data_IF_126516061137
#
_entry.id   IF_126516061137
#
_cell.length_a   1.000
_cell.length_b   1.000
_cell.length_c   1.000
_cell.angle_alpha   90.00
_cell.angle_beta   90.00
_cell.angle_gamma   90.00
#
_symmetry.space_group_name_H-M   'P 1'
#
loop_
_entity.id
_entity.type
_entity.pdbx_description
1 polymer ?
#
# COMPACT_ATOMS: atom_id res chain seq x y z
N UNK A 1 -6.83 8.09 25.60
CA UNK A 1 -6.98 8.08 26.95
C UNK A 1 -6.91 9.95 27.13
N UNK A 2 -5.85 10.79 26.39
CA UNK A 2 -6.04 12.38 26.21
C UNK A 2 -7.46 12.64 26.59
N UNK A 3 -8.12 12.43 25.29
CA UNK A 3 -9.74 12.80 25.51
C UNK A 3 -10.60 12.85 26.45
N UNK A 4 -10.38 11.90 26.71
CA UNK A 4 -11.61 10.72 28.33
C UNK A 4 -11.08 12.03 29.55
N UNK A 5 -9.70 12.28 29.44
CA UNK A 5 -9.08 12.99 30.20
C UNK A 5 -9.32 14.27 30.54
N UNK A 6 -9.75 14.95 29.70
CA UNK A 6 -10.33 16.23 29.08
C UNK A 6 -11.74 16.45 29.12
N UNK A 7 -12.53 15.55 29.51
CA UNK A 7 -14.05 15.57 29.92
C UNK A 7 -14.32 14.71 28.77
N UNK A 8 -13.87 14.07 28.12
CA UNK A 8 -14.51 12.93 26.31
C UNK A 8 -15.03 14.01 24.95
N UNK A 9 -15.89 13.70 24.42
CA UNK A 9 -16.42 14.38 23.47
C UNK A 9 -17.93 14.78 23.60
N UNK A 10 -17.89 15.60 23.89
CA UNK A 10 -19.11 16.91 24.42
C UNK A 10 -19.83 16.11 25.70
N UNK A 11 -19.20 15.72 26.44
CA UNK A 11 -19.22 14.94 27.60
C UNK A 11 -19.55 13.47 27.66
N UNK A 12 -19.48 12.97 26.62
CA UNK A 12 -19.11 11.37 26.64
C UNK A 12 -18.11 10.60 26.73
N UNK A 13 -17.83 9.58 27.23
CA UNK A 13 -16.10 9.34 27.45
C UNK A 13 -16.48 8.20 25.88
N UNK A 14 -14.86 8.27 25.39
CA UNK A 14 -15.06 7.68 24.36
C UNK A 14 -14.52 6.06 24.84
N UNK A 15 -15.04 5.25 24.25
CA UNK A 15 -14.13 3.63 24.43
C UNK A 15 -14.69 3.52 22.99
N UNK A 16 -13.08 2.40 22.91
CA UNK A 16 -12.77 1.77 21.83
C UNK A 16 -12.36 0.05 21.79
N UNK A 17 -12.33 -0.20 20.87
CA UNK A 17 -11.87 -1.95 20.74
C UNK A 17 -11.54 -1.83 19.07
N UNK A 18 -10.59 -2.94 18.99
CA UNK A 18 -10.07 -3.21 18.02
C UNK A 18 -9.54 -4.55 17.45
N UNK A 19 -9.83 -4.77 16.30
CA UNK A 19 -9.78 -6.34 15.88
C UNK A 19 -8.70 -6.38 14.86
N UNK A 20 -7.69 -7.06 14.47
CA UNK A 20 -6.63 -7.17 13.54
C UNK A 20 -7.10 -8.19 12.51
N UNK A 21 -7.40 -7.53 11.00
CA UNK A 21 -7.77 -8.26 9.76
C UNK A 21 -6.96 -9.24 8.87
N UNK A 22 -5.42 -9.09 9.56
CA UNK A 22 -4.73 -9.85 8.94
C UNK A 22 -4.32 -9.45 7.33
N UNK A 23 -4.76 -8.44 6.56
CA UNK A 23 -5.09 -8.31 5.62
C UNK A 23 -5.61 -9.32 4.80
N UNK A 24 -6.53 -9.54 5.28
CA UNK A 24 -7.49 -10.57 4.83
C UNK A 24 -9.10 -10.11 4.63
N UNK A 25 -9.43 -10.05 3.02
CA UNK A 25 -10.70 -9.37 3.04
C UNK A 25 -12.40 -10.39 3.73
N UNK A 26 -11.94 -11.54 4.28
CA UNK A 26 -13.37 -12.14 4.91
C UNK A 26 -12.82 -11.85 6.20
N UNK A 27 -11.92 -11.92 6.67
CA UNK A 27 -11.23 -11.55 8.16
C UNK A 27 -11.70 -10.31 8.08
N UNK A 28 -11.52 -9.03 7.61
CA UNK A 28 -12.27 -8.08 7.83
C UNK A 28 -13.37 -7.41 7.97
N UNK A 29 -14.12 -8.07 7.34
CA UNK A 29 -15.38 -8.49 7.42
C UNK A 29 -16.00 -8.86 8.72
N UNK A 30 -15.49 -10.03 9.11
CA UNK A 30 -15.68 -10.97 10.44
C UNK A 30 -15.19 -9.45 11.79
N UNK A 31 -14.18 -9.02 11.11
CA UNK A 31 -13.77 -8.54 12.55
C UNK A 31 -15.28 -7.20 12.90
N UNK A 32 -15.33 -6.30 11.41
CA UNK A 32 -16.04 -5.47 11.22
C UNK A 32 -17.43 -5.82 12.21
N UNK A 33 -17.84 -7.18 11.62
CA UNK A 33 -19.10 -7.75 12.47
C UNK A 33 -19.29 -8.03 13.53
N UNK A 34 -18.19 -8.48 14.60
CA UNK A 34 -17.64 -8.46 15.96
C UNK A 34 -17.35 -6.80 16.52
N UNK A 35 -16.91 -5.81 15.55
CA UNK A 35 -17.06 -4.49 16.16
C UNK A 35 -18.69 -4.17 16.29
N UNK A 36 -19.35 -4.19 15.57
CA UNK A 36 -20.53 -4.01 14.98
C UNK A 36 -21.76 -4.60 16.65
N UNK A 37 -21.37 -5.87 16.54
CA UNK A 37 -22.24 -6.60 17.82
C UNK A 37 -21.89 -6.38 19.24
N UNK A 38 -20.36 -5.56 19.09
CA UNK A 38 -20.15 -4.79 20.96
C UNK A 38 -20.76 -3.47 20.75
N UNK A 39 -21.13 -3.33 19.83
CA UNK A 39 -22.23 -1.67 19.27
C UNK A 39 -21.39 -0.35 19.24
N UNK A 40 -19.89 -0.85 18.44
CA UNK A 40 -19.31 0.27 17.98
C UNK A 40 -20.52 0.94 16.98
N UNK A 41 -19.95 2.14 17.13
CA UNK A 41 -20.89 3.59 16.53
C UNK A 41 -20.22 4.32 14.90
N UNK A 42 -18.83 4.08 14.94
CA UNK A 42 -17.86 4.67 14.55
C UNK A 42 -17.13 3.93 14.11
N UNK A 43 -16.46 3.82 12.78
CA UNK A 43 -15.19 3.10 12.43
C UNK A 43 -14.17 3.63 11.77
N UNK A 44 -12.69 3.76 12.81
CA UNK A 44 -12.01 4.29 11.63
C UNK A 44 -10.91 2.92 11.78
N UNK A 45 -10.99 2.37 10.17
CA UNK A 45 -10.52 1.79 9.82
C UNK A 45 -11.48 1.16 8.27
N UNK A 46 -10.49 0.48 7.52
CA UNK A 46 -9.64 -0.48 7.91
C UNK A 46 -8.25 0.10 7.81
N UNK A 47 -7.24 -0.75 7.40
CA UNK A 47 -5.67 -0.03 7.16
C UNK A 47 -5.84 -0.16 5.68
N UNK A 48 -5.90 -1.47 4.92
CA UNK A 48 -5.43 -1.52 3.42
C UNK A 48 -6.29 -1.70 2.54
N UNK A 49 -6.67 -1.29 1.07
CA UNK A 49 -7.19 -1.11 -0.03
C UNK A 49 -8.61 -2.42 0.25
N UNK A 50 -8.06 -3.37 -0.31
CA UNK A 50 -8.82 -4.40 -0.09
C UNK A 50 -10.07 -4.63 0.83
N UNK A 51 -9.31 -4.83 2.05
CA UNK A 51 -10.40 -4.71 3.49
C UNK A 51 -11.23 -3.87 3.17
N UNK A 52 -10.47 -2.08 3.08
CA UNK A 52 -11.58 -1.21 3.18
C UNK A 52 -12.64 -1.40 2.24
N UNK A 53 -12.23 -1.94 1.11
CA UNK A 53 -13.43 -1.92 0.29
C UNK A 53 -14.32 -3.69 0.17
N UNK A 54 -14.12 -4.30 0.88
CA UNK A 54 -15.00 -5.63 1.42
C UNK A 54 -16.17 -4.72 2.34
N UNK A 55 -14.93 -4.35 3.49
CA UNK A 55 -15.87 -3.76 4.81
C UNK A 55 -16.68 -2.33 4.19
N UNK A 56 -16.51 -1.86 3.15
CA UNK A 56 -17.03 -0.01 2.67
C UNK A 56 -18.62 -1.05 2.53
N UNK A 57 -18.48 -1.91 1.84
CA UNK A 57 -19.74 -3.17 1.37
C UNK A 57 -20.93 -3.18 2.26
N UNK A 58 -20.72 -3.44 3.68
CA UNK A 58 -21.59 -3.64 5.06
C UNK A 58 -21.80 -2.27 5.61
N UNK A 59 -20.40 -1.60 5.57
CA UNK A 59 -20.62 -0.38 6.50
C UNK A 59 -22.16 0.26 5.70
N UNK A 60 -22.19 0.36 4.35
CA UNK A 60 -23.10 1.05 3.36
C UNK A 60 -24.41 0.29 3.81
N UNK A 61 -24.55 -0.79 4.24
CA UNK A 61 -25.52 -1.85 4.19
C UNK A 61 -26.23 -1.29 5.21
N UNK A 62 -25.58 -1.24 6.47
CA UNK A 62 -25.56 -1.09 8.19
C UNK A 62 -25.83 1.05 8.10
N UNK A 63 -25.14 1.81 6.85
CA UNK A 63 -25.26 3.51 7.22
C UNK A 63 -24.13 3.48 8.13
N UNK A 64 -22.77 2.96 8.63
CA UNK A 64 -22.07 3.31 9.41
C UNK A 64 -20.83 4.07 8.54
N UNK A 65 -20.98 4.60 9.46
CA UNK A 65 -19.64 5.97 9.58
C UNK A 65 -17.80 4.98 9.48
N UNK A 66 -17.35 5.16 7.90
CA UNK A 66 -16.10 4.37 8.13
C UNK A 66 -15.04 5.80 7.80
N UNK A 67 -14.14 5.58 8.31
CA UNK A 67 -12.88 6.45 8.25
C UNK A 67 -12.18 5.54 7.94
N UNK A 68 -11.36 5.58 6.84
CA UNK A 68 -9.87 5.37 6.53
C UNK A 68 -8.68 5.88 6.93
N UNK A 69 -7.82 5.67 7.54
CA UNK A 69 -6.15 6.47 7.52
C UNK A 69 -5.51 5.83 6.77
N UNK A 70 -5.64 5.20 5.68
CA UNK A 70 -4.61 5.10 4.93
C UNK A 70 -5.13 4.08 3.64
N UNK A 71 -6.16 3.50 3.36
CA UNK A 71 -7.00 2.79 2.97
C UNK A 71 -6.82 3.66 1.30
N UNK A 72 -5.85 3.45 0.45
CA UNK A 72 -6.13 5.04 -1.07
C UNK A 72 -6.52 4.38 -2.29
N UNK A 73 -7.04 2.95 -2.56
CA UNK A 73 -7.96 3.11 -3.34
C UNK A 73 -9.25 3.87 -3.58
N UNK A 74 -9.59 4.47 -5.02
CA UNK A 74 -10.45 5.36 -5.35
C UNK A 74 -11.69 4.41 -5.53
N UNK A 75 -11.83 3.44 -5.36
CA UNK A 75 -13.02 2.49 -5.17
C UNK A 75 -13.66 2.56 -3.41
N UNK A 76 -13.18 2.51 -2.59
CA UNK A 76 -13.34 2.80 -1.53
C UNK A 76 -14.56 3.55 -1.01
N UNK A 77 -14.40 4.38 -1.63
CA UNK A 77 -15.48 5.92 -1.75
C UNK A 77 -15.99 6.14 -2.88
N UNK A 78 -15.82 5.42 -3.65
CA UNK A 78 -16.89 5.20 -4.90
C UNK A 78 -18.36 4.98 -4.63
N UNK A 79 -19.07 5.92 -4.46
CA UNK A 79 -20.72 5.33 -4.98
C UNK A 79 -21.05 5.21 -2.99
N UNK A 80 -20.18 5.50 -1.91
CA UNK A 80 -20.08 5.41 -0.54
C UNK A 80 -20.23 6.71 -0.51
N UNK A 81 -21.84 7.19 0.25
CA UNK A 81 -21.56 8.76 0.97
C UNK A 81 -21.30 8.44 2.61
N UNK A 82 -21.10 7.13 2.73
CA UNK A 82 -20.86 7.09 4.76
C UNK A 82 -19.06 6.64 4.94
N UNK A 83 -18.48 6.74 3.88
CA UNK A 83 -17.01 6.36 3.86
C UNK A 83 -16.13 7.36 3.47
N UNK A 84 -15.08 7.73 4.01
CA UNK A 84 -14.41 8.79 4.02
C UNK A 84 -12.83 8.44 4.23
N UNK A 85 -12.32 8.96 3.10
CA UNK A 85 -10.65 8.71 3.34
C UNK A 85 -9.62 9.82 3.34
N UNK A 86 -8.75 9.81 4.20
CA UNK A 86 -7.69 10.94 4.62
C UNK A 86 -6.61 10.57 3.80
N UNK A 87 -6.24 9.88 3.29
CA UNK A 87 -4.85 10.04 2.99
C UNK A 87 -4.88 10.23 1.45
N UNK A 88 -3.67 10.18 1.17
CA UNK A 88 -3.59 10.53 -0.82
C UNK A 88 -4.13 9.27 -1.57
N UNK A 89 -4.83 9.18 -2.85
CA UNK A 89 -4.94 8.21 -3.50
C UNK A 89 -4.01 7.48 -4.53
N UNK A 90 -4.09 6.01 -4.46
CA UNK A 90 -3.42 4.89 -5.85
C UNK A 90 -2.81 6.24 -6.94
N UNK A 91 -4.10 6.66 -7.79
CA UNK A 91 -3.86 7.74 -8.83
C UNK A 91 -2.78 8.66 -8.73
N UNK A 92 -2.59 9.29 -7.32
CA UNK A 92 -1.38 10.66 -6.99
C UNK A 92 -0.32 9.69 -6.70
N UNK A 93 -0.04 8.50 -6.20
CA UNK A 93 0.74 7.85 -5.72
C UNK A 93 1.30 7.41 -6.77
N UNK A 94 0.92 6.83 -7.92
CA UNK A 94 1.35 6.59 -9.41
C UNK A 94 1.91 7.39 -10.02
N UNK A 95 1.02 8.80 -10.45
CA UNK A 95 1.64 10.03 -11.17
C UNK A 95 2.51 10.73 -10.25
N UNK A 96 2.55 10.76 -9.20
CA UNK A 96 3.90 11.44 -8.21
C UNK A 96 4.95 10.47 -8.07
N UNK A 97 4.64 9.54 -7.92
CA UNK A 97 6.16 8.47 -8.60
C UNK A 97 6.68 8.40 -9.73
N UNK A 98 5.85 9.02 -11.20
CA UNK A 98 6.74 8.84 -12.16
C UNK A 98 7.20 10.11 -12.77
N UNK A 99 6.10 10.90 -12.22
CA UNK A 99 6.59 12.59 -12.13
C UNK A 99 8.15 13.14 -11.52
N UNK A 100 8.26 12.44 -10.14
CA UNK A 100 9.56 12.97 -8.94
C UNK A 100 10.26 12.09 -9.75
N UNK A 101 10.46 10.78 -10.48
CA UNK A 101 11.59 10.23 -11.00
C UNK A 101 12.02 11.13 -12.26
N UNK A 102 11.09 11.33 -13.17
CA UNK A 102 11.31 11.94 -14.19
C UNK A 102 12.14 13.05 -14.24
N UNK A 103 11.30 13.65 -12.96
CA UNK A 103 11.92 15.66 -13.08
C UNK A 103 13.45 15.56 -11.83
N UNK A 104 13.52 14.57 -11.31
CA UNK A 104 14.81 14.42 -10.98
C UNK A 104 15.47 13.83 -11.15
N UNK A 105 15.73 13.05 -12.54
CA UNK A 105 16.54 12.63 -13.28
C UNK A 105 16.99 10.97 -12.39
N UNK A 106 16.35 10.47 -11.88
CA UNK A 106 17.07 9.42 -11.04
C UNK A 106 16.97 8.54 -11.83
N UNK A 107 16.11 7.58 -12.57
CA UNK A 107 16.53 6.72 -13.54
C UNK A 107 16.59 6.87 -15.14
N UNK A 108 17.00 6.13 -15.91
CA UNK A 108 16.68 6.03 -17.38
C UNK A 108 15.98 4.82 -17.86
N UNK A 109 16.01 3.69 -17.04
CA UNK A 109 15.46 2.39 -17.23
C UNK A 109 14.85 1.72 -15.80
N UNK A 110 13.41 2.35 -15.89
CA UNK A 110 12.79 1.35 -14.53
C UNK A 110 12.30 -0.04 -14.55
N UNK A 111 12.33 -0.74 -13.87
CA UNK A 111 11.66 -1.41 -13.71
C UNK A 111 10.58 -1.36 -13.01
N UNK A 112 9.20 -2.09 -12.63
CA UNK A 112 7.98 -2.42 -12.19
C UNK A 112 8.28 -3.97 -11.78
N UNK A 113 8.10 -4.12 -10.31
CA UNK A 113 7.69 -5.42 -9.44
C UNK A 113 6.39 -5.11 -8.62
N UNK A 114 4.83 -5.70 -9.02
CA UNK A 114 3.65 -5.16 -8.50
C UNK A 114 2.84 -6.41 -8.05
N UNK A 115 2.03 -6.41 -7.46
CA UNK A 115 1.04 -7.73 -7.28
C UNK A 115 -0.37 -7.28 -8.35
N UNK A 116 -0.80 -8.34 -9.27
CA UNK A 116 -1.89 -7.97 -9.86
C UNK A 116 -2.86 -8.65 -9.33
N UNK A 117 -2.88 -9.14 -7.70
CA UNK A 117 -3.84 -9.74 -7.35
C UNK A 117 -4.59 -8.42 -6.37
N UNK A 118 -4.01 -7.61 -5.99
CA UNK A 118 -4.17 -6.55 -5.09
C UNK A 118 -4.37 -5.23 -5.85
N UNK A 119 -5.18 -4.65 -5.39
CA UNK A 119 -6.24 -3.32 -6.21
C UNK A 119 -5.41 -1.95 -5.62
N UNK A 120 -4.42 -2.11 -4.52
CA UNK A 120 -3.26 -0.98 -4.08
C UNK A 120 -2.22 -1.04 -5.02
N UNK A 121 -1.54 -2.29 -5.36
CA UNK A 121 -0.34 -2.52 -6.01
C UNK A 121 -0.71 -2.21 -7.90
N UNK A 122 -1.89 -3.13 -8.12
CA UNK A 122 -2.42 -2.47 -9.59
C UNK A 122 -2.61 -1.35 -9.78
N UNK A 123 -3.36 -0.59 -8.79
CA UNK A 123 -3.87 0.53 -9.38
C UNK A 123 -2.81 1.36 -9.21
N UNK A 124 -1.42 1.48 -8.56
CA UNK A 124 -0.55 2.92 -8.35
C UNK A 124 0.07 1.94 -9.72
N UNK A 125 0.39 0.52 -10.20
CA UNK A 125 0.84 0.74 -11.26
C UNK A 125 0.17 1.05 -12.20
N UNK A 126 -0.93 1.06 -13.24
CA UNK A 126 -1.70 1.39 -13.95
C UNK A 126 -1.85 3.10 -14.21
N UNK A 127 -1.95 3.72 -13.00
CA UNK A 127 -1.49 5.28 -13.11
C UNK A 127 -0.14 5.76 -13.24
N UNK A 128 0.98 4.65 -12.91
CA UNK A 128 2.23 5.22 -13.13
C UNK A 128 2.71 4.84 -14.63
N UNK A 129 2.44 3.87 -14.94
CA UNK A 129 2.96 3.50 -16.66
C UNK A 129 2.14 4.53 -17.51
N UNK A 130 0.95 4.95 -17.02
CA UNK A 130 -0.06 5.80 -17.86
C UNK A 130 0.96 7.26 -17.70
N UNK A 131 1.58 7.63 -16.68
CA UNK A 131 2.07 8.73 -16.47
C UNK A 131 3.55 8.63 -17.13
N UNK A 132 4.24 7.62 -17.08
CA UNK A 132 5.64 6.75 -16.89
C UNK A 132 5.87 7.87 -18.95
N UNK A 133 4.55 7.34 -19.54
CA UNK A 133 4.84 7.33 -21.13
C UNK A 133 5.12 9.40 -21.10
N UNK A 134 4.89 10.13 -20.22
CA UNK A 134 5.57 11.48 -20.49
C UNK A 134 6.61 12.10 -20.10
N UNK A 135 7.16 11.23 -18.99
CA UNK A 135 8.28 11.56 -18.48
C UNK A 135 9.60 11.03 -19.38
N UNK A 136 10.71 11.71 -18.80
CA UNK A 136 12.62 11.28 -19.39
C UNK A 136 13.08 9.57 -19.26
N UNK A 137 12.09 8.47 -18.70
CA UNK A 137 12.77 7.28 -18.44
C UNK A 137 11.81 6.30 -19.16
N UNK A 138 11.99 5.11 -19.52
CA UNK A 138 11.49 4.09 -19.94
C UNK A 138 11.24 3.35 -18.86
N UNK A 139 9.58 2.51 -19.03
CA UNK A 139 9.55 1.24 -18.18
C UNK A 139 10.21 -0.04 -19.07
N UNK A 140 11.51 -0.40 -19.03
CA UNK A 140 12.00 -1.59 -19.34
C UNK A 140 11.25 -3.50 -19.09
N UNK A 141 10.94 -3.15 -17.76
CA UNK A 141 10.32 -4.32 -17.56
C UNK A 141 9.07 -3.82 -16.24
N UNK A 142 8.07 -5.05 -16.76
CA UNK A 142 7.26 -4.89 -15.56
C UNK A 142 6.61 -6.28 -15.16
N UNK A 143 6.58 -6.34 -13.91
CA UNK A 143 6.61 -8.33 -14.22
C UNK A 143 5.77 -8.18 -12.29
N UNK A 144 4.82 -8.89 -12.43
CA UNK A 144 3.70 -9.39 -11.52
C UNK A 144 4.05 -10.38 -11.11
N UNK A 145 3.69 -10.21 -9.73
CA UNK A 145 3.25 -11.59 -9.01
C UNK A 145 1.81 -11.15 -8.12
N UNK A 146 1.39 -12.31 -7.55
CA UNK A 146 0.06 -12.82 -7.06
C UNK A 146 0.12 -13.01 -5.37
N UNK A 147 -0.92 -13.51 -4.80
CA UNK A 147 -0.81 -13.93 -3.32
C UNK A 147 -0.76 -14.84 -3.41
N UNK A 148 -0.76 -15.72 -4.17
CA UNK A 148 -0.13 -17.13 -4.05
C UNK A 148 1.25 -17.54 -4.40
N UNK A 149 1.81 -16.33 -4.98
CA UNK A 149 3.38 -16.60 -5.24
C UNK A 149 4.37 -15.18 -4.37
N UNK A 150 4.36 -14.79 -3.49
CA UNK A 150 5.16 -13.52 -3.04
C UNK A 150 5.97 -13.79 -1.83
N UNK A 151 7.00 -14.64 -2.12
CA UNK A 151 8.29 -15.19 -1.39
C UNK A 151 9.04 -15.41 -2.47
N UNK A 152 9.53 -15.38 -2.96
CA UNK A 152 10.17 -15.67 -4.39
C UNK A 152 10.35 -14.72 -5.73
N UNK A 153 10.93 -14.01 -5.72
CA UNK A 153 10.91 -12.95 -6.83
C UNK A 153 12.81 -12.77 -7.47
N UNK A 154 13.14 -13.93 -7.45
CA UNK A 154 14.02 -14.04 -8.61
C UNK A 154 14.04 -13.70 -9.33
N UNK A 155 12.88 -14.64 -9.81
CA UNK A 155 12.14 -14.51 -11.64
C UNK A 155 12.10 -13.00 -12.28
N UNK A 156 11.25 -11.80 -11.43
CA UNK A 156 11.25 -10.70 -11.74
C UNK A 156 12.85 -9.78 -11.40
N UNK A 157 13.44 -10.05 -10.56
CA UNK A 157 14.69 -9.70 -10.32
C UNK A 157 15.62 -9.65 -11.78
N UNK A 158 15.34 -10.83 -12.16
CA UNK A 158 16.42 -11.91 -13.31
C UNK A 158 15.93 -10.42 -14.37
N UNK A 159 14.76 -10.82 -14.45
CA UNK A 159 14.25 -9.77 -15.93
C UNK A 159 14.55 -8.20 -15.44
N UNK A 160 14.27 -7.56 -14.12
CA UNK A 160 14.64 -6.36 -14.46
C UNK A 160 16.21 -5.92 -14.68
N UNK A 161 17.17 -7.00 -13.80
CA UNK A 161 18.41 -6.86 -13.71
C UNK A 161 19.02 -7.29 -15.73
N UNK A 162 18.26 -8.34 -16.24
CA UNK A 162 18.37 -8.49 -17.60
C UNK A 162 18.21 -7.31 -18.72
N UNK A 163 17.17 -6.52 -18.10
CA UNK A 163 16.78 -5.06 -18.83
C UNK A 163 17.44 -3.84 -18.36
N UNK A 164 18.86 -4.29 -17.86
CA UNK A 164 19.42 -3.20 -16.92
C UNK A 164 18.33 -2.15 -16.69
N UNK A 165 17.79 -1.98 -15.65
CA UNK A 165 17.15 -1.15 -14.85
C UNK A 165 17.86 -0.70 -13.97
N UNK A 166 17.88 0.55 -14.09
CA UNK A 166 18.97 1.09 -12.58
C UNK A 166 17.84 1.84 -12.11
N UNK A 167 16.48 1.32 -11.87
CA UNK A 167 15.62 2.00 -10.84
C UNK A 167 14.58 0.49 -10.98
N UNK A 168 14.17 -0.06 -9.92
CA UNK A 168 12.83 -0.73 -9.11
C UNK A 168 11.69 0.04 -8.76
N UNK A 169 10.95 0.20 -9.45
CA UNK A 169 9.68 0.83 -8.89
C UNK A 169 8.63 -0.36 -7.76
N UNK A 170 8.61 -0.33 -6.63
CA UNK A 170 7.57 -1.16 -5.80
C UNK A 170 6.55 -0.65 -5.28
N UNK A 171 5.45 -0.56 -6.17
CA UNK A 171 3.73 0.00 -5.33
C UNK A 171 3.41 -1.62 -5.07
N UNK A 172 3.97 -1.66 -3.48
CA UNK A 172 3.64 -3.12 -2.60
C UNK A 172 3.64 -2.51 -1.24
N UNK A 173 3.29 -3.92 -0.48
CA UNK A 173 3.95 -3.56 0.95
C UNK A 173 5.23 -3.96 1.48
N UNK A 174 4.95 -3.89 2.42
CA UNK A 174 6.74 -3.69 2.73
C UNK A 174 6.91 -5.50 3.10
N UNK A 175 6.37 -6.58 3.80
CA UNK A 175 6.85 -7.53 3.67
C UNK A 175 7.49 -7.98 2.40
N UNK A 176 6.98 -7.88 1.25
CA UNK A 176 7.07 -8.43 -0.12
C UNK A 176 8.37 -7.49 -0.52
N UNK A 177 8.29 -6.41 -0.14
CA UNK A 177 9.70 -5.16 -0.60
C UNK A 177 10.98 -5.66 0.35
N UNK A 178 10.45 -6.36 1.38
CA UNK A 178 11.54 -6.80 2.44
C UNK A 178 12.40 -7.49 1.97
N UNK A 179 12.11 -9.00 1.00
CA UNK A 179 12.41 -10.18 0.27
C UNK A 179 13.26 -9.77 -0.99
N UNK A 180 12.27 -8.74 -1.45
CA UNK A 180 12.89 -8.17 -2.49
C UNK A 180 14.36 -7.66 -2.87
N UNK A 181 14.24 -6.78 -1.83
CA UNK A 181 15.24 -6.17 -1.17
C UNK A 181 16.73 -7.54 -0.90
N UNK A 182 16.34 -8.21 -0.10
CA UNK A 182 17.37 -9.06 0.45
C UNK A 182 17.97 -10.22 -0.77
N UNK A 183 16.71 -10.28 -1.85
CA UNK A 183 17.41 -11.37 -3.07
C UNK A 183 18.04 -10.38 -3.79
N UNK A 184 18.01 -8.86 -4.04
CA UNK A 184 18.24 -8.53 -5.33
C UNK A 184 19.95 -8.27 -4.67
N UNK A 185 19.90 -8.19 -3.60
CA UNK A 185 21.63 -8.09 -2.56
C UNK A 185 21.70 -9.43 -3.05
N UNK A 186 21.08 -10.61 -2.55
CA UNK A 186 21.78 -11.68 -2.99
C UNK A 186 22.41 -12.08 -4.45
N UNK A 187 21.57 -11.64 -5.27
CA UNK A 187 21.99 -11.61 -6.63
C UNK A 187 23.14 -11.01 -6.95
N UNK A 188 23.52 -9.71 -6.27
CA UNK A 188 24.34 -9.02 -6.53
C UNK A 188 23.95 -8.05 -7.58
N UNK A 189 22.25 -7.65 -7.79
CA UNK A 189 21.79 -6.57 -8.37
C UNK A 189 21.31 -5.54 -7.33
N UNK A 190 22.34 -4.35 -7.64
CA UNK A 190 22.01 -2.82 -6.94
C UNK A 190 21.53 -1.74 -7.53
N UNK A 191 20.75 -1.76 -8.13
CA UNK A 191 19.95 -0.72 -8.65
C UNK A 191 19.03 0.25 -7.42
N UNK A 192 18.62 1.61 -7.60
CA UNK A 192 18.06 2.44 -6.45
C UNK A 192 16.05 1.27 -6.71
N UNK A 193 15.93 1.75 -5.57
CA UNK A 193 14.76 1.16 -5.30
C UNK A 193 13.43 2.25 -4.69
N UNK A 194 12.39 2.62 -5.07
CA UNK A 194 11.33 3.36 -5.20
C UNK A 194 9.98 3.06 -5.10
N UNK A 195 9.31 3.11 -3.67
CA UNK A 195 8.05 2.45 -3.26
C UNK A 195 6.96 3.69 -3.24
N UNK A 196 6.25 3.44 -2.17
CA UNK A 196 4.79 4.07 -1.91
C UNK A 196 4.80 4.08 -0.64
N UNK A 197 3.38 4.69 0.06
CA UNK A 197 3.17 4.39 1.64
C UNK A 197 3.24 3.09 2.05
N UNK A 198 2.98 2.37 1.36
CA UNK A 198 3.31 0.61 1.59
C UNK A 198 4.06 0.45 2.13
N UNK A 199 5.39 0.66 1.69
CA UNK A 199 7.11 0.70 2.14
C UNK A 199 7.04 1.24 3.08
N UNK A 200 6.02 2.41 3.91
CA UNK A 200 6.43 2.45 5.29
C UNK A 200 5.92 1.20 6.61
N UNK A 201 6.91 1.26 7.72
CA UNK A 201 6.75 0.10 8.21
C UNK A 201 7.96 -0.93 7.74
N UNK A 202 8.85 -1.08 7.07
CA UNK A 202 9.76 -2.24 6.20
C UNK A 202 10.88 -2.03 7.34
N UNK A 203 11.22 -1.29 8.40
CA UNK A 203 12.34 -1.09 9.12
C UNK A 203 11.81 -2.03 10.73
N UNK A 204 10.37 -2.41 10.44
CA UNK A 204 9.85 -3.04 11.64
C UNK A 204 10.39 -4.86 11.33
N UNK A 205 10.28 -5.20 9.93
CA UNK A 205 10.44 -6.51 9.91
C UNK A 205 11.24 -7.27 10.24
N UNK A 206 10.67 -8.60 11.19
CA UNK A 206 11.09 -9.40 12.00
C UNK A 206 12.62 -9.63 11.07
N UNK A 207 13.48 -9.90 11.56
CA UNK A 207 14.89 -10.79 11.19
C UNK A 207 15.08 -9.52 9.82
N UNK A 208 14.58 -8.47 9.25
CA UNK A 208 15.36 -7.83 8.75
C UNK A 208 16.33 -7.05 8.63
N UNK A 209 17.45 -7.08 7.92
CA UNK A 209 18.65 -6.50 7.44
C UNK A 209 18.37 -4.85 7.54
N UNK A 210 18.21 -3.91 7.86
CA UNK A 210 17.56 -2.52 8.22
C UNK A 210 18.54 -1.63 7.12
N UNK A 211 20.00 -2.10 6.88
CA UNK A 211 21.16 -1.96 6.43
C UNK A 211 20.53 -2.12 4.40
N UNK A 212 20.05 -2.89 4.18
CA UNK A 212 19.40 -3.15 2.91
C UNK A 212 17.86 -1.97 2.21
N UNK A 213 17.45 -1.43 3.33
CA UNK A 213 16.41 -0.08 3.36
C UNK A 213 17.66 1.31 2.99
N UNK A 214 18.72 1.31 3.66
CA UNK A 214 19.57 2.33 3.02
C UNK A 214 19.52 3.09 1.31
N UNK A 215 19.15 4.46 1.31
CA UNK A 215 18.76 4.51 0.07
C UNK A 215 17.52 4.26 -0.70
N UNK A 216 16.75 3.49 -0.52
CA UNK A 216 15.24 2.93 -0.62
C UNK A 216 14.94 4.49 -0.29
N UNK A 217 14.08 5.11 -1.44
CA UNK A 217 12.86 6.31 -1.37
C UNK A 217 11.59 5.61 -1.42
N UNK A 218 10.37 6.49 -1.01
CA UNK A 218 9.18 6.03 -0.70
C UNK A 218 8.33 7.26 -0.64
N UNK A 219 6.99 7.36 -1.40
CA UNK A 219 6.21 8.34 -1.26
C UNK A 219 5.31 8.15 0.06
N UNK A 220 5.31 9.34 0.49
CA UNK A 220 4.34 8.99 2.31
C UNK A 220 3.57 10.26 2.32
#
# INVERSE_FOLDING_TARGET
NEINAAGGINGYQVEFNFQDDELDNEKSVNAYNNLKDWGMNILVGTVTSGCCIAVAAETKNDNMFQLTPSGSSVDIINGNDNVFQVCFTDPNQGIGAAQYIGQNNLAQKVAVIYDSSDVYSSGIYAKFAEEAANQNFEIVSAEAFTADNKTDFSVQLSKAQGADADLVFLPIYYNEASLILAQAKAMGYAPKFFGCDGLDGILGVENFDASLAEGVMLLT
#
